data_IF_726564057806
#
_entry.id   IF_726564057806
#
_cell.length_a   1.000
_cell.length_b   1.000
_cell.length_c   1.000
_cell.angle_alpha   90.00
_cell.angle_beta   90.00
_cell.angle_gamma   90.00
#
_symmetry.space_group_name_H-M   'P 1'
#
loop_
_entity.id
_entity.type
_entity.pdbx_description
1 polymer ?
#
# COMPACT_ATOMS: atom_id res chain seq x y z
N UNK A 1 -13.09 -6.49 -0.40
CA UNK A 1 -12.14 -5.90 -1.64
C UNK A 1 -12.89 -4.34 -2.23
N UNK A 2 -11.92 -3.61 -2.62
CA UNK A 2 -12.77 -2.11 -3.66
C UNK A 2 -12.74 -2.46 -4.71
N UNK A 3 -13.28 -1.42 -5.35
CA UNK A 3 -13.32 -1.36 -6.65
C UNK A 3 -13.04 0.31 -7.21
N UNK A 4 -13.20 0.10 -8.07
CA UNK A 4 -12.34 1.93 -8.89
C UNK A 4 -14.42 3.14 -8.21
N UNK A 5 -13.90 4.02 -7.47
CA UNK A 5 -14.78 4.74 -7.26
C UNK A 5 -15.32 4.23 -5.70
N UNK A 6 -15.01 3.41 -5.06
CA UNK A 6 -15.64 3.18 -3.72
C UNK A 6 -14.31 4.20 -2.99
N UNK A 7 -15.26 5.13 -2.10
CA UNK A 7 -15.32 5.27 -0.85
C UNK A 7 -13.89 4.57 0.05
N UNK A 8 -12.70 5.12 0.63
CA UNK A 8 -12.10 4.21 1.53
C UNK A 8 -11.47 5.17 2.74
N UNK A 9 -11.74 4.26 3.83
CA UNK A 9 -11.39 4.94 5.71
C UNK A 9 -9.46 4.47 5.71
N UNK A 10 -9.29 5.01 6.82
CA UNK A 10 -8.03 4.41 7.22
C UNK A 10 -8.55 3.08 7.86
N UNK A 11 -7.96 2.14 7.97
CA UNK A 11 -7.57 0.07 8.81
C UNK A 11 -8.57 -0.31 7.62
N UNK A 12 -9.43 -0.20 6.55
CA UNK A 12 -9.94 -1.01 5.57
C UNK A 12 -9.39 -1.82 4.57
N UNK A 13 -9.92 -2.72 5.32
CA UNK A 13 -8.91 -3.85 4.22
C UNK A 13 -9.59 -3.68 2.46
N UNK A 14 -8.70 -3.20 1.61
CA UNK A 14 -8.76 -2.61 0.08
C UNK A 14 -8.08 -4.16 -0.25
N UNK A 15 -7.29 -5.45 -0.59
CA UNK A 15 -6.88 -6.09 -0.86
C UNK A 15 -5.69 -6.72 -0.35
N UNK A 16 -5.58 -8.21 -1.19
CA UNK A 16 -4.66 -8.76 -0.25
C UNK A 16 -3.07 -9.04 -1.20
N UNK A 17 -2.01 -9.07 -0.19
CA UNK A 17 -0.93 -9.34 -0.85
C UNK A 17 -0.94 -10.58 -1.97
N UNK A 18 -0.05 -10.35 -3.05
CA UNK A 18 0.25 -11.05 -4.06
C UNK A 18 1.56 -10.96 -4.69
N UNK A 19 1.73 -12.17 -5.42
CA UNK A 19 2.69 -12.55 -6.30
C UNK A 19 3.08 -12.31 -7.96
N UNK A 20 1.72 -11.19 -8.33
CA UNK A 20 1.82 -11.37 -9.93
C UNK A 20 2.61 -9.81 -10.39
N UNK A 21 2.88 -10.19 -11.00
CA UNK A 21 4.12 -9.43 -11.68
C UNK A 21 5.73 -10.13 -11.99
N UNK A 22 6.67 -8.95 -12.06
CA UNK A 22 7.91 -9.85 -11.76
C UNK A 22 8.50 -10.15 -10.54
N UNK A 23 7.95 -10.59 -9.83
CA UNK A 23 8.08 -10.91 -8.15
C UNK A 23 8.47 -12.94 -8.17
N UNK A 24 9.36 -13.26 -7.55
CA UNK A 24 9.24 -14.71 -7.15
C UNK A 24 8.52 -15.25 -5.70
N UNK A 25 8.33 -14.17 -5.18
CA UNK A 25 7.32 -14.14 -3.46
C UNK A 25 6.40 -13.16 -3.90
N UNK A 26 5.46 -13.51 -2.73
CA UNK A 26 4.58 -12.62 -2.57
C UNK A 26 4.69 -11.14 -2.28
N UNK A 27 5.06 -10.26 -2.48
CA UNK A 27 5.64 -8.89 -1.67
C UNK A 27 4.32 -7.59 -1.59
N UNK A 28 4.42 -6.77 -0.63
CA UNK A 28 4.15 -5.79 -1.23
C UNK A 28 4.80 -4.44 -1.68
N UNK A 29 4.16 -3.94 -2.68
CA UNK A 29 4.95 -2.39 -2.72
C UNK A 29 4.10 -1.26 -2.50
N UNK A 30 4.58 -0.30 -1.97
CA UNK A 30 3.80 0.52 -1.16
C UNK A 30 4.70 1.92 -1.66
N UNK A 31 3.80 2.79 -2.13
CA UNK A 31 4.01 3.89 -2.68
C UNK A 31 3.60 5.62 -2.68
N UNK A 32 4.03 6.20 -1.68
CA UNK A 32 3.54 7.52 -1.65
C UNK A 32 3.55 8.85 -2.88
N UNK A 33 3.00 9.62 -2.63
CA UNK A 33 2.85 10.44 -4.16
C UNK A 33 2.10 11.96 -3.42
N UNK A 34 2.90 12.81 -3.46
CA UNK A 34 2.20 14.43 -3.22
C UNK A 34 1.87 14.63 -4.60
N UNK A 35 0.93 14.57 -5.22
CA UNK A 35 0.44 15.15 -6.49
C UNK A 35 1.14 14.36 -7.59
N UNK A 36 2.08 14.67 -8.73
CA UNK A 36 2.66 13.50 -9.37
C UNK A 36 3.86 13.02 -9.06
N UNK A 37 4.73 14.12 -7.56
CA UNK A 37 5.79 13.30 -7.34
C UNK A 37 5.90 12.53 -6.49
N UNK A 38 6.49 11.18 -6.47
CA UNK A 38 6.85 10.00 -5.57
C UNK A 38 7.58 10.82 -4.23
N UNK A 39 7.42 10.67 -3.24
CA UNK A 39 8.20 10.81 -2.22
C UNK A 39 8.05 9.62 -1.16
N UNK A 40 9.51 9.60 -0.28
CA UNK A 40 10.03 8.49 0.24
C UNK A 40 8.77 8.31 1.35
N UNK A 41 8.20 7.20 1.61
CA UNK A 41 6.99 6.76 2.63
C UNK A 41 7.16 6.79 4.26
N UNK A 42 8.41 6.10 4.55
CA UNK A 42 9.11 6.11 5.73
C UNK A 42 8.91 7.30 6.84
N UNK A 43 9.16 8.42 6.15
CA UNK A 43 8.63 9.41 6.92
C UNK A 43 7.19 9.38 7.10
N UNK A 44 6.32 8.47 6.89
CA UNK A 44 5.17 9.22 6.84
C UNK A 44 4.31 7.72 7.62
N UNK A 45 4.77 6.75 7.79
CA UNK A 45 4.30 5.41 8.12
C UNK A 45 4.86 5.21 9.43
N UNK A 46 3.52 4.87 10.39
CA UNK A 46 4.34 4.34 11.87
C UNK A 46 4.76 3.38 11.58
N UNK A 47 6.04 3.11 12.62
CA UNK A 47 7.01 1.88 12.87
C UNK A 47 5.50 0.77 12.77
N UNK A 48 6.25 0.13 11.86
CA UNK A 48 5.70 -1.25 11.99
C UNK A 48 5.13 -1.70 13.55
N UNK A 49 4.18 -2.63 13.76
CA UNK A 49 3.22 -3.11 14.95
C UNK A 49 4.40 -3.89 15.19
N UNK A 50 5.16 -3.34 16.52
CA UNK A 50 5.70 -5.05 16.84
C UNK A 50 4.99 -6.41 17.24
N UNK A 51 5.01 -7.15 16.49
CA UNK A 51 4.53 -8.17 16.26
C UNK A 51 4.52 -9.34 17.96
#
# INVERSE_FOLDING_TARGET
>A
LVRKGDPVYRGQTIAKVGATGGVDEPQLHFELRQGKRPVDPRGFLEPAPSA
#
